data_IF_113386949296
#
_entry.id   IF_113386949296
#
_cell.length_a   1.000
_cell.length_b   1.000
_cell.length_c   1.000
_cell.angle_alpha   90.00
_cell.angle_beta   90.00
_cell.angle_gamma   90.00
#
_symmetry.space_group_name_H-M   'P 1'
#
loop_
_entity.id
_entity.type
_entity.pdbx_description
1 polymer ?
#
# COMPACT_ATOMS: atom_id res chain seq x y z
N UNK A 1 4.89 0.06 21.14
CA UNK A 1 6.17 -0.02 20.29
C UNK A 1 6.28 0.28 18.72
N UNK A 2 7.37 1.23 18.42
CA UNK A 2 7.05 1.37 16.74
C UNK A 2 7.69 0.27 15.62
N UNK A 3 6.31 -0.10 15.03
CA UNK A 3 6.99 -1.23 13.79
C UNK A 3 7.89 0.08 12.92
N UNK A 4 8.99 -1.00 13.34
CA UNK A 4 10.52 -0.03 12.55
C UNK A 4 10.98 -0.51 11.23
N UNK A 5 10.03 -1.68 10.78
CA UNK A 5 10.13 -2.11 9.33
C UNK A 5 9.21 -1.02 8.23
N UNK A 6 8.19 -0.70 9.36
CA UNK A 6 7.25 0.72 8.51
C UNK A 6 8.18 1.88 8.12
N UNK A 7 8.63 2.32 9.39
CA UNK A 7 9.80 3.60 8.90
C UNK A 7 10.62 3.34 8.19
N UNK A 8 11.29 2.31 8.65
CA UNK A 8 12.38 1.91 7.29
C UNK A 8 11.72 1.88 5.99
N UNK A 9 10.84 0.79 5.62
CA UNK A 9 10.06 0.99 4.44
C UNK A 9 9.78 2.18 3.53
N UNK A 10 9.29 3.41 4.15
CA UNK A 10 9.16 5.22 3.97
C UNK A 10 10.39 5.63 3.39
N UNK A 11 11.84 4.97 4.32
CA UNK A 11 12.67 5.70 3.72
C UNK A 11 13.07 5.27 2.55
N UNK A 12 13.25 3.68 2.34
CA UNK A 12 13.88 3.05 1.02
C UNK A 12 12.92 3.39 0.08
N UNK A 13 11.84 3.76 0.31
CA UNK A 13 10.91 4.18 -0.62
C UNK A 13 11.17 5.42 -1.33
N UNK A 14 11.14 6.45 -0.42
CA UNK A 14 10.64 8.22 -0.45
C UNK A 14 11.94 8.35 -0.54
N UNK A 15 12.92 8.37 0.52
CA UNK A 15 14.27 8.57 0.98
C UNK A 15 15.63 7.74 -0.35
N UNK A 16 15.67 6.56 -0.50
CA UNK A 16 16.28 6.63 -0.78
C UNK A 16 16.04 6.08 -2.37
N UNK A 17 14.90 6.14 -3.32
CA UNK A 17 14.27 5.58 -3.86
C UNK A 17 14.41 4.39 -4.55
N UNK A 18 14.66 3.10 -3.34
CA UNK A 18 14.49 2.02 -4.17
C UNK A 18 13.05 1.50 -5.03
N UNK A 19 13.09 0.29 -5.26
CA UNK A 19 11.60 -0.01 -5.93
C UNK A 19 10.97 -0.50 -5.00
N UNK A 20 9.62 -0.33 -5.27
CA UNK A 20 8.80 -0.98 -4.30
C UNK A 20 8.62 -2.62 -3.77
N UNK A 21 8.90 -3.20 -5.11
CA UNK A 21 8.87 -4.79 -4.78
C UNK A 21 10.43 -4.88 -3.58
N UNK A 22 10.99 -4.01 -3.65
CA UNK A 22 12.41 -4.87 -2.29
C UNK A 22 11.97 -4.04 -1.25
N UNK A 23 11.52 -3.39 -1.38
CA UNK A 23 11.34 -2.08 -0.15
C UNK A 23 11.05 -2.71 1.30
N UNK A 24 10.73 -4.23 1.17
CA UNK A 24 10.19 -4.75 2.47
C UNK A 24 11.38 -5.66 2.78
N UNK A 25 11.89 -6.54 2.13
CA UNK A 25 12.83 -7.56 2.38
C UNK A 25 14.06 -6.40 3.22
N UNK A 26 14.46 -5.40 2.09
CA UNK A 26 15.31 -4.16 2.97
C UNK A 26 14.67 -3.84 3.62
N UNK A 27 13.73 -3.13 4.23
CA UNK A 27 13.20 -2.60 5.93
C UNK A 27 13.00 -3.84 6.43
N UNK A 28 12.91 -4.99 6.58
CA UNK A 28 12.99 -6.39 7.18
C UNK A 28 14.62 -6.42 7.83
N UNK A 29 14.80 -6.08 6.96
CA UNK A 29 16.67 -6.78 7.26
C UNK A 29 16.92 -5.27 8.34
N UNK A 30 16.87 -3.95 7.83
CA UNK A 30 17.64 -2.81 8.81
C UNK A 30 16.36 -2.84 10.10
N UNK A 31 15.29 -3.41 9.97
CA UNK A 31 14.89 -2.80 11.66
C UNK A 31 15.65 -3.86 12.45
N UNK A 32 16.18 -4.94 12.46
CA UNK A 32 17.04 -5.99 13.08
C UNK A 32 17.97 -4.89 13.68
N UNK A 33 18.77 -4.03 13.13
CA UNK A 33 19.97 -3.04 13.51
C UNK A 33 19.89 -2.07 13.82
N UNK A 34 18.57 -1.50 13.48
CA UNK A 34 18.17 -0.03 13.79
C UNK A 34 18.07 0.83 15.26
N UNK A 35 18.72 1.61 15.51
CA UNK A 35 19.03 1.93 17.24
C UNK A 35 17.67 2.99 17.40
N UNK A 36 17.43 3.35 18.07
CA UNK A 36 16.14 4.31 18.77
C UNK A 36 16.60 5.46 18.25
N UNK A 37 17.48 5.78 18.47
CA UNK A 37 18.44 7.01 17.76
C UNK A 37 18.27 7.49 16.22
N UNK A 38 18.18 6.31 15.76
CA UNK A 38 18.78 6.33 14.47
C UNK A 38 16.87 6.28 13.75
N UNK A 39 16.42 5.69 14.29
CA UNK A 39 14.53 5.64 13.94
C UNK A 39 14.13 6.87 14.65
N UNK A 40 14.57 7.37 15.27
CA UNK A 40 14.05 8.78 15.88
C UNK A 40 14.58 10.20 14.63
N UNK A 41 16.04 9.72 14.11
CA UNK A 41 16.13 10.92 13.22
C UNK A 41 15.34 10.74 12.06
N UNK A 42 15.23 9.29 11.58
CA UNK A 42 14.25 8.86 10.40
C UNK A 42 12.95 9.82 10.26
N UNK A 43 12.25 9.09 11.31
CA UNK A 43 10.97 10.08 11.95
C UNK A 43 10.75 11.24 11.70
N UNK A 44 11.65 12.01 11.77
CA UNK A 44 11.80 13.44 11.63
C UNK A 44 12.46 14.34 10.01
N UNK A 45 13.12 12.80 9.52
CA UNK A 45 13.47 13.64 7.99
C UNK A 45 12.00 13.23 7.48
N UNK A 46 11.30 12.24 7.80
CA UNK A 46 10.43 11.99 6.79
C UNK A 46 8.96 12.75 6.98
N UNK A 47 9.32 13.93 8.16
CA UNK A 47 7.98 14.85 8.22
C UNK A 47 7.18 14.38 8.66
N UNK A 48 6.96 13.49 9.97
CA UNK A 48 5.78 13.24 10.71
C UNK A 48 4.97 11.49 9.49
N UNK A 49 5.56 10.48 9.16
CA UNK A 49 5.18 9.62 8.23
C UNK A 49 3.92 9.13 9.07
N UNK A 50 2.99 8.96 8.73
CA UNK A 50 1.82 8.22 8.98
C UNK A 50 1.25 6.86 8.47
N UNK A 51 1.44 6.81 6.90
CA UNK A 51 1.64 5.26 6.70
C UNK A 51 2.81 5.21 5.48
N UNK A 52 2.60 3.67 5.53
CA UNK A 52 4.30 2.89 4.97
C UNK A 52 3.99 3.50 3.49
N UNK A 53 4.62 2.96 2.32
CA UNK A 53 4.60 2.76 1.29
C UNK A 53 3.35 2.13 0.86
N UNK A 54 3.22 1.05 1.58
CA UNK A 54 1.85 0.07 1.10
C UNK A 54 0.73 0.79 1.91
N UNK A 55 0.63 1.80 2.18
CA UNK A 55 -0.73 2.01 2.83
C UNK A 55 -0.76 1.62 4.51
N UNK A 56 0.06 0.92 4.87
CA UNK A 56 -0.46 0.77 6.38
C UNK A 56 -0.22 2.06 7.20
N UNK A 57 -0.91 2.04 8.05
CA UNK A 57 -0.65 2.84 8.81
C UNK A 57 0.53 2.50 10.19
N UNK A 58 1.39 3.08 10.66
CA UNK A 58 2.78 2.86 11.48
C UNK A 58 2.24 3.19 12.46
N UNK A 59 2.52 1.89 13.56
CA UNK A 59 2.12 1.68 14.79
C UNK A 59 3.29 2.12 15.73
N UNK A 60 2.94 2.82 16.99
CA UNK A 60 3.76 3.41 17.69
C UNK A 60 4.40 4.65 17.21
N UNK A 61 3.76 5.33 16.80
CA UNK A 61 4.12 6.49 16.42
C UNK A 61 3.89 7.34 17.96
N UNK A 62 2.95 7.33 18.35
CA UNK A 62 2.77 8.26 19.69
C UNK A 62 4.08 7.98 20.98
N UNK A 63 4.41 6.60 21.13
CA UNK A 63 5.55 6.68 21.73
C UNK A 63 6.81 7.30 21.68
N UNK A 64 6.59 7.90 20.61
CA UNK A 64 8.15 9.16 19.86
C UNK A 64 7.55 10.12 20.02
N UNK A 65 6.34 10.66 20.33
CA UNK A 65 6.06 11.76 20.22
C UNK A 65 5.18 12.77 19.38
N UNK A 66 4.97 11.40 18.23
CA UNK A 66 4.40 11.48 16.48
C UNK A 66 3.16 11.48 16.56
N UNK A 67 2.16 11.97 15.90
CA UNK A 67 0.66 11.63 15.81
C UNK A 67 0.57 10.37 14.99
N UNK A 68 -0.52 10.03 15.65
CA UNK A 68 -0.95 7.91 14.80
C UNK A 68 -2.25 8.38 14.31
N UNK A 69 -2.54 7.85 12.77
CA UNK A 69 -3.37 7.42 12.02
C UNK A 69 -3.85 6.19 12.17
N UNK A 70 -5.17 5.61 12.34
CA UNK A 70 -5.94 4.28 12.17
C UNK A 70 -6.17 4.11 10.28
N UNK A 71 -6.31 3.08 10.32
CA UNK A 71 -6.42 2.71 9.11
C UNK A 71 -8.12 3.58 8.83
N UNK A 72 -8.75 3.62 7.92
CA UNK A 72 -9.86 4.26 7.39
C UNK A 72 -10.90 3.09 7.71
N UNK A 73 -12.23 3.16 8.30
CA UNK A 73 -12.76 2.08 8.24
C UNK A 73 -13.87 1.72 7.06
N UNK A 74 -13.85 2.76 6.27
CA UNK A 74 -14.70 2.61 5.21
C UNK A 74 -13.99 1.94 3.85
N UNK A 75 -12.59 1.33 4.23
CA UNK A 75 -11.87 0.68 3.61
C UNK A 75 -13.01 -0.94 3.22
N UNK A 76 -12.83 -1.43 1.74
CA UNK A 76 -12.63 -2.94 1.78
C UNK A 76 -12.25 -3.94 1.10
N UNK A 77 -12.13 -4.71 0.82
CA UNK A 77 -11.17 -5.76 -0.19
C UNK A 77 -11.94 -5.38 -1.74
N UNK A 78 -10.58 -4.92 -2.11
CA UNK A 78 -10.97 -4.87 -3.68
C UNK A 78 -12.12 -5.69 -4.42
N UNK A 79 -12.20 -7.58 -4.46
CA UNK A 79 -12.90 -8.16 -4.96
C UNK A 79 -14.69 -7.83 -4.37
N UNK A 80 -14.52 -7.39 -3.09
CA UNK A 80 -16.36 -6.98 -2.87
C UNK A 80 -16.58 -5.68 -3.83
N UNK A 81 -15.38 -4.78 -3.11
CA UNK A 81 -15.70 -3.35 -4.72
C UNK A 81 -15.93 -3.77 -6.06
N UNK A 82 -15.79 -4.44 -6.25
CA UNK A 82 -15.69 -5.05 -8.11
C UNK A 82 -17.02 -5.57 -8.32
N UNK A 83 -17.61 -6.27 -7.06
CA UNK A 83 -18.74 -6.94 -7.32
C UNK A 83 -20.05 -6.04 -7.96
N UNK A 84 -20.01 -4.65 -7.29
CA UNK A 84 -21.36 -3.78 -7.51
C UNK A 84 -20.94 -2.79 -8.38
N UNK A 85 -19.59 -2.67 -8.73
CA UNK A 85 -18.94 -1.59 -9.42
C UNK A 85 -18.90 -1.83 -11.19
N UNK A 86 -18.95 -0.58 -11.60
CA UNK A 86 -19.30 -0.49 -13.22
C UNK A 86 -17.45 0.21 -13.37
N UNK A 87 -17.30 0.29 -14.56
CA UNK A 87 -15.83 1.11 -15.26
C UNK A 87 -15.81 2.34 -15.09
N UNK A 88 -16.95 3.25 -14.87
CA UNK A 88 -17.20 4.35 -14.34
C UNK A 88 -16.74 4.77 -12.53
N UNK A 89 -17.14 3.93 -11.64
CA UNK A 89 -16.98 4.01 -10.29
C UNK A 89 -15.40 3.85 -10.16
N UNK A 90 -14.82 5.02 -9.25
CA UNK A 90 -13.30 5.18 -8.88
C UNK A 90 -12.94 4.69 -7.66
N UNK A 91 -11.91 3.83 -7.21
CA UNK A 91 -11.57 3.90 -5.63
C UNK A 91 -10.21 4.42 -5.46
N UNK A 92 -10.10 4.07 -4.22
CA UNK A 92 -8.05 5.11 -4.02
C UNK A 92 -7.78 3.72 -3.75
N UNK A 93 -6.52 3.56 -3.88
CA UNK A 93 -5.70 2.12 -3.48
C UNK A 93 -5.23 2.29 -2.01
N UNK A 94 -5.97 1.68 -0.83
CA UNK A 94 -5.37 2.29 0.56
C UNK A 94 -4.21 1.11 1.17
N UNK A 95 -4.38 0.21 0.76
CA UNK A 95 -3.22 -0.51 1.62
C UNK A 95 -2.95 -2.07 0.57
N UNK A 96 -2.12 -2.40 0.80
CA UNK A 96 -1.30 -4.05 0.99
C UNK A 96 -0.82 -4.36 1.61
N UNK A 97 -1.53 -5.09 1.89
CA UNK A 97 -1.02 -6.74 3.10
C UNK A 97 0.43 -7.31 3.60
N UNK A 98 0.79 -7.65 4.03
CA UNK A 98 2.06 -8.53 4.47
C UNK A 98 2.29 -9.32 3.12
N UNK A 99 0.97 -10.18 3.14
CA UNK A 99 1.08 -11.36 1.80
C UNK A 99 1.65 -10.92 0.64
N UNK A 100 1.07 -9.59 0.23
CA UNK A 100 1.36 -8.84 -1.11
C UNK A 100 2.72 -7.94 -1.06
N UNK A 101 3.35 -7.87 -0.04
CA UNK A 101 4.52 -6.76 0.32
C UNK A 101 5.59 -8.03 -0.11
N UNK A 102 5.43 -9.33 0.00
CA UNK A 102 6.63 -10.46 0.15
C UNK A 102 6.65 -11.08 -1.38
N UNK A 103 5.91 -10.60 -1.65
CA UNK A 103 5.65 -11.15 -3.70
C UNK A 103 6.47 -10.16 -4.32
N UNK A 104 7.37 -10.43 -4.41
CA UNK A 104 8.38 -9.23 -5.57
C UNK A 104 7.83 -9.63 -6.87
N UNK A 105 7.31 -10.43 -7.59
CA UNK A 105 6.93 -10.87 -8.70
C UNK A 105 5.71 -9.97 -8.93
N UNK A 106 4.27 -10.09 -7.82
CA UNK A 106 3.51 -9.59 -8.05
C UNK A 106 3.45 -8.00 -7.59
N UNK A 107 4.07 -7.57 -6.60
CA UNK A 107 4.64 -5.65 -6.41
C UNK A 107 5.17 -5.32 -7.51
N UNK A 108 5.95 -6.06 -8.54
CA UNK A 108 6.55 -5.19 -9.53
C UNK A 108 5.61 -5.12 -10.76
N UNK A 109 4.41 -6.35 -10.99
CA UNK A 109 3.71 -6.73 -11.65
C UNK A 109 2.53 -4.99 -11.26
N UNK A 110 2.15 -5.02 -9.96
CA UNK A 110 0.95 -4.01 -9.85
C UNK A 110 1.58 -2.28 -10.42
N UNK A 111 2.88 -2.44 -9.50
CA UNK A 111 3.18 -1.04 -9.41
C UNK A 111 3.63 -0.84 -11.21
N UNK A 112 4.28 -1.81 -11.99
CA UNK A 112 4.48 -1.63 -13.20
C UNK A 112 3.18 -0.67 -13.83
N UNK A 113 2.15 -1.33 -13.60
CA UNK A 113 0.43 -0.73 -14.12
C UNK A 113 0.33 0.20 -13.40
N UNK A 114 1.00 1.08 -12.60
CA UNK A 114 0.42 1.93 -11.38
C UNK A 114 -0.42 1.60 -10.06
N UNK A 115 -0.84 0.05 -10.11
CA UNK A 115 -1.67 0.08 -9.11
C UNK A 115 -0.64 0.07 -7.74
N UNK A 116 -0.54 1.73 -7.18
CA UNK A 116 0.38 1.16 -6.07
C UNK A 116 -0.77 2.16 -5.16
N UNK A 117 0.00 2.57 -3.66
CA UNK A 117 -0.86 3.54 -2.19
C UNK A 117 -1.22 4.38 -2.81
N UNK A 118 -2.74 4.91 -2.72
CA UNK A 118 -2.83 6.19 -3.16
C UNK A 118 -3.47 6.40 -4.43
N UNK A 119 -2.83 5.08 -5.55
CA UNK A 119 -3.80 5.35 -7.25
C UNK A 119 -5.06 5.30 -6.68
N UNK A 120 -5.68 6.17 -7.50
CA UNK A 120 -7.27 5.95 -8.12
C UNK A 120 -7.49 5.19 -9.43
N UNK A 121 -8.02 4.07 -9.39
CA UNK A 121 -8.43 2.92 -9.83
C UNK A 121 -10.29 2.60 -10.49
N UNK A 122 -10.25 2.28 -11.65
CA UNK A 122 -11.49 1.53 -11.88
C UNK A 122 -11.27 -0.53 -11.40
N UNK A 123 -12.04 -0.60 -10.81
CA UNK A 123 -12.29 -2.08 -10.04
C UNK A 123 -13.63 -2.73 -10.96
N UNK A 124 -13.82 -3.82 -11.70
CA UNK A 124 -14.64 -4.63 -12.25
C UNK A 124 -14.40 -6.33 -11.72
N UNK A 125 -15.67 -6.98 -11.86
CA UNK A 125 -15.50 -8.19 -12.01
C UNK A 125 -15.06 -8.87 -13.29
N UNK A 126 -14.42 -9.53 -13.57
CA UNK A 126 -14.07 -10.20 -14.92
C UNK A 126 -14.98 -11.44 -14.91
N UNK A 127 -14.73 -12.06 -16.60
CA UNK A 127 -15.18 -13.26 -16.68
C UNK A 127 -14.72 -14.55 -15.67
N UNK A 128 -13.39 -15.18 -15.34
CA UNK A 128 -13.15 -16.29 -15.02
C UNK A 128 -13.32 -16.28 -13.37
N UNK A 129 -13.37 -15.84 -12.77
CA UNK A 129 -13.33 -15.28 -11.51
C UNK A 129 -12.29 -14.76 -10.62
N UNK A 130 -11.81 -13.90 -11.72
CA UNK A 130 -11.07 -12.47 -11.81
C UNK A 130 -11.46 -11.19 -11.38
N UNK A 131 -10.44 -10.40 -11.03
CA UNK A 131 -10.65 -8.67 -11.02
C UNK A 131 -10.18 -8.01 -11.83
N UNK A 132 -10.82 -7.23 -13.23
CA UNK A 132 -9.94 -6.63 -13.67
C UNK A 132 -9.72 -5.05 -13.06
N UNK A 133 -8.90 -4.71 -12.75
CA UNK A 133 -7.85 -3.30 -12.67
C UNK A 133 -7.47 -2.33 -13.53
N UNK A 134 -7.80 -0.94 -13.60
CA UNK A 134 -7.42 -0.11 -14.43
C UNK A 134 -7.13 1.14 -13.48
N UNK A 135 -5.57 1.92 -13.64
CA UNK A 135 -4.84 3.13 -12.42
C UNK A 135 -5.30 3.64 -14.13
N UNK A 136 -6.10 5.09 -13.14
CA UNK A 136 -5.89 6.13 -14.28
C UNK A 136 -4.41 6.70 -14.55
N UNK A 137 -4.84 7.12 -15.84
CA UNK A 137 -3.49 7.59 -16.80
C UNK A 137 -2.28 6.69 -17.29
N UNK A 138 -3.03 5.22 -16.75
CA UNK A 138 -2.45 3.94 -17.34
C UNK A 138 -3.09 3.38 -18.74
N UNK A 139 -2.10 2.66 -19.77
CA UNK A 139 -2.46 2.16 -20.90
C UNK A 139 -3.01 1.08 -20.48
N UNK A 140 -2.44 0.28 -19.31
CA UNK A 140 -2.17 -1.06 -19.22
C UNK A 140 -3.38 -1.53 -17.84
N UNK A 141 -4.42 -2.81 -18.18
CA UNK A 141 -4.78 -3.25 -17.36
C UNK A 141 -4.85 -4.34 -16.47
N UNK A 142 -4.85 -5.02 -15.51
CA UNK A 142 -4.31 -6.07 -15.01
C UNK A 142 -5.89 -7.05 -14.78
N UNK A 143 -5.59 -8.30 -15.01
CA UNK A 143 -6.35 -9.09 -14.30
C UNK A 143 -6.16 -9.99 -13.04
N UNK A 144 -6.61 -9.53 -11.98
CA UNK A 144 -6.19 -10.42 -10.75
C UNK A 144 -7.01 -11.68 -10.50
N UNK A 145 -6.25 -12.59 -9.87
CA UNK A 145 -7.33 -13.84 -9.00
C UNK A 145 -7.72 -12.78 -8.37
N UNK A 146 -8.83 -14.04 -7.82
CA UNK A 146 -9.53 -13.51 -6.22
C UNK A 146 -9.00 -13.80 -5.02
N UNK A 147 -7.54 -14.10 -5.15
CA UNK A 147 -7.34 -14.35 -3.79
C UNK A 147 -6.61 -13.36 -3.76
N UNK A 148 -5.73 -12.88 -4.92
CA UNK A 148 -4.59 -11.08 -4.84
C UNK A 148 -6.10 -10.17 -4.37
N UNK A 149 -7.40 -10.13 -5.75
CA UNK A 149 -7.95 -8.86 -5.09
C UNK A 149 -9.31 -8.75 -3.92
N UNK A 150 -8.92 -10.31 -2.61
CA UNK A 150 -9.58 -10.49 -1.46
C UNK A 150 -8.72 -9.85 -0.36
N UNK A 151 -6.91 -9.51 -0.81
CA UNK A 151 -6.47 -9.17 -0.36
C UNK A 151 -6.22 -7.84 -0.06
N UNK A 152 -5.67 -6.73 -1.41
CA UNK A 152 -5.86 -6.15 -1.94
C UNK A 152 -7.06 -5.11 -1.44
N UNK A 153 -6.77 -3.77 0.12
CA UNK A 153 -7.85 -3.19 0.60
C UNK A 153 -7.40 -1.47 -0.79
N UNK A 154 -8.80 -1.72 -0.68
CA UNK A 154 -9.92 -0.20 -1.85
C UNK A 154 -10.51 0.73 -0.70
N UNK A 155 -10.58 2.04 -1.20
CA UNK A 155 -11.47 2.61 -0.67
C UNK A 155 -12.52 3.28 -1.96
N UNK A 156 -13.35 3.55 -1.23
CA UNK A 156 -14.46 4.42 -2.44
C UNK A 156 -14.22 5.50 -2.46
N UNK A 157 -13.69 6.22 -3.99
CA UNK A 157 -13.73 7.71 -4.00
C UNK A 157 -14.65 8.71 -3.67
N UNK A 158 -14.82 9.38 -2.95
CA UNK A 158 -15.76 10.50 -2.59
C UNK A 158 -15.87 11.03 -3.94
N UNK A 159 -17.34 11.07 -4.55
CA UNK A 159 -18.18 12.27 -5.41
C UNK A 159 -17.73 13.63 -4.48
N UNK A 160 -17.00 14.40 -5.22
CA UNK A 160 -16.72 15.87 -4.78
C UNK A 160 -17.83 16.20 -5.14
#
# INVERSE_FOLDING_TARGET
TLDRSSAASDVYKRQIGLELEYVHEEACRWEHVMSDKVEKRILEMLKDPKFSPYGNAIPGLEDLGHSSEKNDERTVPMSLAARDSGPEDRFTISRFPESIQTDVELLKLLADAGIVYGASVSVVAGQDDDVIVHADGEEDTLSLDMDVANAIVVKRGGNL
#
